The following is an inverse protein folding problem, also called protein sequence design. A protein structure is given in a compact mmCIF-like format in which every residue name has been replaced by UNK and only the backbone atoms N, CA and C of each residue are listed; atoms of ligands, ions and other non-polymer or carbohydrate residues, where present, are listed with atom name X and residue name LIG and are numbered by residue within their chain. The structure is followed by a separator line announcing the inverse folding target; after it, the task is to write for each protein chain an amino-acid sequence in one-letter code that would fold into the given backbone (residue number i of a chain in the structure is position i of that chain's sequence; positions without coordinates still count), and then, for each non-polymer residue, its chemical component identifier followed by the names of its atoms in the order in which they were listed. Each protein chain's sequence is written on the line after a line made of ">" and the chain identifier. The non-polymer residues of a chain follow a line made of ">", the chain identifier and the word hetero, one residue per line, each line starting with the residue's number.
data_IF_558423101979
#
_entry.id   IF_558423101979
#
_cell.length_a   1.000
_cell.length_b   1.000
_cell.length_c   1.000
_cell.angle_alpha   90.00
_cell.angle_beta   90.00
_cell.angle_gamma   90.00
#
_symmetry.space_group_name_H-M   'P 1'
#
loop_
_entity.id
_entity.type
_entity.pdbx_description
1 polymer ?
#
# COMPACT_ATOMS: atom_id res chain seq x y z
N UNK A 1 -4.40 -2.03 -19.36
CA UNK A 1 -3.68 -0.96 -18.37
C UNK A 1 -4.77 -0.18 -17.53
N UNK A 2 -4.16 -0.50 -16.72
CA UNK A 2 -5.47 -0.07 -14.98
C UNK A 2 -5.07 1.57 -14.67
N UNK A 3 -5.90 2.61 -15.10
CA UNK A 3 -6.04 3.73 -14.71
C UNK A 3 -6.87 4.46 -12.90
N UNK A 4 -6.29 5.63 -12.49
CA UNK A 4 -6.82 5.70 -11.28
C UNK A 4 -8.63 6.08 -11.42
N UNK A 5 -8.86 6.51 -12.99
CA UNK A 5 -10.24 6.81 -12.80
C UNK A 5 -10.48 5.43 -13.30
N UNK A 6 -10.36 4.20 -13.51
CA UNK A 6 -11.08 2.85 -13.93
C UNK A 6 -11.88 2.81 -13.34
N UNK A 7 -13.34 2.43 -13.55
CA UNK A 7 -14.29 2.07 -12.51
C UNK A 7 -14.34 0.43 -12.09
N UNK A 8 -14.21 0.18 -10.88
CA UNK A 8 -14.73 -1.06 -10.15
C UNK A 8 -16.38 -1.20 -10.07
N UNK A 9 -16.52 -2.28 -10.45
CA UNK A 9 -18.60 -2.63 -9.85
C UNK A 9 -18.50 -3.06 -8.85
N UNK A 10 -18.49 -3.12 -7.58
CA UNK A 10 -18.95 -4.04 -6.41
C UNK A 10 -19.51 -4.85 -6.44
N UNK A 11 -19.96 -5.74 -5.98
CA UNK A 11 -20.80 -7.07 -5.77
C UNK A 11 -22.47 -5.98 -6.02
N UNK A 12 -22.62 -4.89 -4.82
CA UNK A 12 -24.02 -4.58 -4.59
C UNK A 12 -24.05 -3.37 -5.52
N UNK A 13 -23.45 -3.66 -7.03
CA UNK A 13 -23.53 -2.67 -8.17
C UNK A 13 -23.18 -1.11 -8.21
N UNK A 14 -22.81 -0.58 -7.07
CA UNK A 14 -21.70 0.56 -6.77
C UNK A 14 -20.92 0.59 -7.64
N UNK A 15 -20.35 1.54 -8.70
CA UNK A 15 -19.11 1.65 -9.28
C UNK A 15 -18.72 3.07 -8.21
N UNK A 16 -17.19 2.26 -7.99
CA UNK A 16 -16.07 3.30 -7.29
C UNK A 16 -14.68 3.45 -8.47
N UNK A 17 -14.39 4.74 -8.31
CA UNK A 17 -12.74 4.70 -8.70
C UNK A 17 -11.77 3.68 -7.98
N UNK A 18 -10.74 2.86 -9.25
CA UNK A 18 -9.95 1.88 -8.53
C UNK A 18 -8.43 2.26 -7.41
N UNK A 19 -8.47 3.93 -7.85
CA UNK A 19 -8.06 4.39 -6.91
C UNK A 19 -8.55 4.44 -5.24
N UNK A 20 -9.84 4.81 -5.56
CA UNK A 20 -10.29 4.68 -4.03
C UNK A 20 -10.88 3.55 -3.56
N UNK A 21 -10.31 2.71 -3.89
CA UNK A 21 -11.40 0.73 -3.33
C UNK A 21 -10.17 0.36 -2.90
N UNK A 22 -8.61 1.13 -3.92
CA UNK A 22 -7.14 0.37 -2.98
C UNK A 22 -6.97 0.96 -2.22
N UNK A 23 -7.35 2.68 -1.90
CA UNK A 23 -6.64 3.52 -0.56
C UNK A 23 -7.47 3.63 0.60
N UNK A 24 -8.94 3.04 0.49
CA UNK A 24 -9.80 2.54 1.42
C UNK A 24 -9.30 1.24 1.78
N UNK A 25 -8.72 0.72 1.25
CA UNK A 25 -8.23 -1.01 1.59
C UNK A 25 -7.85 -0.79 3.42
N UNK A 26 -8.67 -2.12 3.94
CA UNK A 26 -8.53 -2.22 5.19
C UNK A 26 -7.02 -2.41 5.86
N UNK A 27 -6.35 -2.35 5.27
CA UNK A 27 -4.46 -2.94 5.10
C UNK A 27 -4.00 -1.61 6.23
N UNK A 28 -4.61 -0.03 6.00
CA UNK A 28 -3.94 0.29 6.95
C UNK A 28 -4.56 0.72 8.18
N UNK A 29 -5.58 0.28 8.00
CA UNK A 29 -6.33 0.19 10.25
C UNK A 29 -5.79 -0.87 10.55
N UNK A 30 -5.76 -1.95 10.00
CA UNK A 30 -5.32 -3.43 10.35
C UNK A 30 -3.84 -3.37 10.98
N UNK A 31 -2.51 -3.21 9.85
CA UNK A 31 -1.14 -2.63 10.42
C UNK A 31 -1.17 -1.46 11.40
N UNK A 32 -1.89 -0.85 11.28
CA UNK A 32 -1.84 0.31 12.38
C UNK A 32 -2.46 -0.20 14.02
N UNK A 33 -3.64 -1.06 13.77
CA UNK A 33 -3.62 -1.35 14.85
C UNK A 33 -2.65 -2.42 16.09
N UNK A 34 -2.05 -2.76 14.75
CA UNK A 34 -0.89 -4.35 15.38
C UNK A 34 0.03 -3.48 15.48
N UNK A 35 0.30 -2.52 14.83
CA UNK A 35 1.65 -1.78 15.30
C UNK A 35 1.46 -1.15 16.83
N UNK A 36 0.29 -0.46 17.01
CA UNK A 36 -0.22 -0.18 18.58
C UNK A 36 -0.61 -1.21 19.99
N UNK A 37 -1.05 -2.36 19.19
CA UNK A 37 -0.62 -3.52 20.25
C UNK A 37 0.46 -4.32 20.11
N UNK A 38 1.39 -3.69 19.66
CA UNK A 38 2.53 -4.48 19.42
C UNK A 38 3.98 -3.30 20.41
N UNK A 39 3.32 -1.99 19.90
CA UNK A 39 4.00 -1.17 20.71
C UNK A 39 3.22 -0.55 22.18
N UNK A 40 4.03 -0.98 22.94
CA UNK A 40 4.13 -0.14 24.35
C UNK A 40 3.51 0.69 24.26
N UNK A 41 3.97 1.81 23.30
CA UNK A 41 4.45 3.35 23.00
C UNK A 41 3.47 3.62 21.88
N UNK A 42 3.14 5.21 21.44
CA UNK A 42 2.67 5.62 20.58
C UNK A 42 3.46 5.89 19.68
N UNK A 43 3.29 5.42 18.87
CA UNK A 43 4.36 5.27 17.44
C UNK A 43 3.64 6.09 16.65
N UNK A 44 4.43 7.39 16.32
CA UNK A 44 4.06 8.15 15.13
C UNK A 44 4.28 7.66 13.82
N UNK A 45 3.14 8.06 12.79
CA UNK A 45 3.23 8.09 11.32
C UNK A 45 5.02 8.10 10.46
N UNK A 46 5.21 9.30 11.23
CA UNK A 46 6.85 9.69 10.65
C UNK A 46 7.63 8.70 10.97
N UNK A 47 7.17 7.92 12.02
CA UNK A 47 8.33 6.69 12.10
C UNK A 47 8.27 5.30 11.63
N UNK A 48 7.44 4.89 11.07
CA UNK A 48 7.17 3.99 10.18
C UNK A 48 7.44 4.39 8.77
N UNK A 49 8.13 3.08 8.52
CA UNK A 49 8.58 2.76 7.09
C UNK A 49 7.73 1.36 6.52
N UNK A 50 6.65 1.48 5.63
CA UNK A 50 6.41 1.51 5.12
C UNK A 50 6.68 0.36 3.67
N UNK A 51 6.54 -1.00 3.50
CA UNK A 51 6.74 -1.57 2.56
C UNK A 51 5.38 -1.81 1.75
N UNK A 52 4.88 -1.75 0.49
CA UNK A 52 4.16 -2.31 0.01
C UNK A 52 4.57 -3.48 -1.54
N UNK A 53 4.32 -4.50 -1.14
CA UNK A 53 4.41 -5.67 -2.21
C UNK A 53 4.18 -5.11 -3.44
N UNK A 54 4.52 -5.41 -4.51
CA UNK A 54 3.64 -5.34 -6.03
C UNK A 54 3.96 -6.56 -6.86
N UNK A 55 3.49 -7.24 -7.33
CA UNK A 55 3.53 -8.37 -8.45
C UNK A 55 3.98 -7.69 -9.28
N UNK A 56 5.48 -8.02 -9.59
CA UNK A 56 6.19 -7.84 -11.06
C UNK A 56 6.01 -7.97 -12.69
N UNK A 57 5.01 -8.59 -12.63
CA UNK A 57 4.37 -8.43 -14.10
C UNK A 57 3.89 -6.83 -13.96
N UNK A 58 3.39 -6.24 -13.21
CA UNK A 58 2.74 -5.09 -13.31
C UNK A 58 3.66 -4.08 -13.97
N UNK A 59 2.89 -3.36 -14.53
CA UNK A 59 3.09 -2.29 -15.60
C UNK A 59 3.49 -0.88 -14.32
N UNK A 60 4.34 -0.13 -14.84
CA UNK A 60 5.25 0.85 -14.38
C UNK A 60 4.21 2.10 -13.43
N UNK A 61 2.83 2.29 -14.53
CA UNK A 61 1.82 2.70 -14.41
C UNK A 61 1.04 2.12 -12.63
N UNK A 62 1.06 1.02 -12.92
CA UNK A 62 0.56 0.05 -12.16
C UNK A 62 0.97 0.44 -10.95
N UNK A 63 2.54 0.27 -10.72
CA UNK A 63 3.30 0.68 -9.87
C UNK A 63 3.43 1.98 -8.96
N UNK A 64 2.72 2.68 -9.95
CA UNK A 64 2.85 4.57 -9.63
C UNK A 64 1.10 4.36 -9.04
N UNK A 65 0.33 3.46 -9.57
CA UNK A 65 -1.18 3.85 -8.91
C UNK A 65 -1.22 3.49 -7.79
N UNK A 66 -0.69 2.61 -6.83
CA UNK A 66 -0.49 1.76 -5.91
C UNK A 66 0.80 2.87 -5.31
N UNK A 67 1.93 3.34 -5.48
CA UNK A 67 1.84 5.13 -4.50
C UNK A 67 1.11 6.15 -4.53
N UNK A 68 0.16 6.04 -5.23
CA UNK A 68 -0.92 7.17 -4.82
C UNK A 68 -1.91 6.78 -4.37
N UNK A 69 -2.10 5.04 -4.19
CA UNK A 69 -3.05 5.28 -3.21
C UNK A 69 -2.74 5.03 -1.54
N UNK A 70 -1.62 4.28 -1.69
CA UNK A 70 -0.89 4.60 -0.28
C UNK A 70 -0.74 6.10 0.16
N UNK A 71 -0.55 6.89 -0.58
CA UNK A 71 -0.66 8.60 -0.51
C UNK A 71 -2.27 8.98 -0.19
N UNK A 72 -3.18 8.42 -0.96
CA UNK A 72 -4.62 9.01 -0.60
C UNK A 72 -4.93 8.35 0.29
N UNK A 73 -4.95 7.08 1.26
CA UNK A 73 -4.95 6.20 2.38
C UNK A 73 -4.40 7.01 3.43
N UNK A 74 -3.50 7.96 3.35
CA UNK A 74 -2.50 8.42 4.55
C UNK A 74 -2.46 7.78 4.78
N UNK A 75 -1.42 6.36 4.36
CA UNK A 75 -0.37 5.96 4.99
C UNK A 75 1.07 6.55 4.84
N UNK A 76 1.20 7.54 4.30
CA UNK A 76 2.65 8.36 4.48
C UNK A 76 1.79 9.91 4.33
N UNK A 77 3.30 10.71 4.75
CA UNK A 77 2.73 12.46 4.89
C UNK A 77 2.89 13.32 3.38
N UNK A 78 4.35 12.80 2.76
CA UNK A 78 4.52 13.51 2.15
C UNK A 78 5.46 12.33 0.97
N UNK A 79 4.90 12.52 -0.57
CA UNK A 79 5.28 11.71 -1.58
C UNK A 79 6.79 11.90 -2.20
N UNK A 80 7.63 12.25 -1.48
CA UNK A 80 8.89 13.19 -1.23
C UNK A 80 9.53 12.04 0.02
N UNK A 81 8.59 11.62 0.99
CA UNK A 81 9.12 11.06 1.71
C UNK A 81 9.58 9.73 1.39
N UNK A 82 10.74 9.47 2.34
CA UNK A 82 12.04 7.52 2.41
C UNK A 82 10.69 6.78 2.85
N UNK A 83 9.69 7.15 3.41
CA UNK A 83 8.94 5.94 4.59
C UNK A 83 8.17 5.34 3.56
N UNK A 84 8.10 5.02 2.21
CA UNK A 84 7.45 4.02 1.42
C UNK A 84 8.33 3.42 -0.16
N UNK A 85 8.70 1.70 0.29
CA UNK A 85 8.98 1.95 -0.43
C UNK A 85 8.21 0.50 -1.14
N UNK A 86 8.22 0.86 -2.14
CA UNK A 86 7.51 -0.06 -3.40
C UNK A 86 8.53 -1.58 -3.48
N UNK A 87 8.68 -2.60 -3.13
CA UNK A 87 8.65 -3.64 -3.25
C UNK A 87 8.37 -4.58 -4.59
N UNK A 88 9.60 -5.38 -5.46
CA UNK A 88 8.20 -6.89 -6.19
C UNK A 88 8.55 -8.11 -5.04
N UNK A 89 6.95 -8.20 -5.57
CA UNK A 89 7.28 -9.58 -5.02
C UNK A 89 7.93 -10.77 -4.67
N UNK A 90 8.58 -11.59 -6.08
CA UNK A 90 9.92 -12.23 -6.36
C UNK A 90 11.19 -11.46 -5.47
N UNK A 91 11.12 -10.44 -5.34
CA UNK A 91 12.38 -9.82 -4.93
C UNK A 91 11.95 -10.14 -3.19
N UNK A 92 10.78 -9.44 -2.48
CA UNK A 92 10.53 -9.75 -1.21
C UNK A 92 10.75 -10.87 -0.50
N UNK A 93 9.96 -11.99 -1.51
CA UNK A 93 10.23 -13.76 -1.20
C UNK A 93 11.50 -13.95 -1.48
N UNK A 94 12.47 -13.49 -2.10
CA UNK A 94 13.87 -14.07 -2.20
C UNK A 94 14.34 -13.24 -0.92
N UNK A 95 14.18 -12.32 -0.78
CA UNK A 95 14.96 -11.90 0.56
C UNK A 95 14.78 -12.79 1.51
N UNK A 96 13.57 -13.04 1.79
CA UNK A 96 12.55 -14.33 3.41
C UNK A 96 13.40 -15.01 2.92
N UNK A 97 13.31 -15.86 1.42
CA UNK A 97 14.28 -17.23 1.77
C UNK A 97 15.69 -17.35 1.72
N UNK A 98 16.27 -16.39 2.14
CA UNK A 98 18.20 -15.48 2.11
C UNK A 98 17.84 -15.54 3.51
N UNK A 99 17.17 -15.41 4.47
CA UNK A 99 17.21 -15.41 5.67
C UNK A 99 17.49 -16.12 6.51
N UNK A 100 16.80 -17.62 5.75
CA UNK A 100 16.23 -18.88 6.25
C UNK A 100 17.89 -19.33 6.19
#
# INVERSE_FOLDING_TARGET
>A
NVTARMELKATNGKLLPALTVISESYLKEHASNTIKKASFQTVYNQEITWVITVPAIWSAAAKQLMRLAAKEAGIFSDILSKNLIIALDPEAALLWCKQL
#
